data_IF_059454410202
#
_entry.id   IF_059454410202
#
_cell.length_a   1.000
_cell.length_b   1.000
_cell.length_c   1.000
_cell.angle_alpha   90.00
_cell.angle_beta   90.00
_cell.angle_gamma   90.00
#
_symmetry.space_group_name_H-M   'P 1'
#
loop_
_entity.id
_entity.type
_entity.pdbx_description
1 polymer ?
#
# COMPACT_ATOMS: atom_id res chain seq x y z
N UNK A 1 40.61 -11.80 17.68
CA UNK A 1 42.06 -11.04 17.73
C UNK A 1 42.26 -9.96 17.14
N UNK A 2 42.62 -8.49 17.66
CA UNK A 2 43.41 -7.88 16.63
C UNK A 2 42.71 -6.61 15.91
N UNK A 3 42.50 -5.40 15.47
CA UNK A 3 43.44 -4.67 15.81
C UNK A 3 42.83 -3.27 15.95
N UNK A 4 43.35 -2.84 16.56
CA UNK A 4 43.43 -0.88 17.11
C UNK A 4 44.72 -0.17 16.06
N UNK A 5 44.10 0.87 14.93
CA UNK A 5 44.63 1.86 14.74
C UNK A 5 44.32 2.97 14.53
N UNK A 6 44.85 4.10 15.28
CA UNK A 6 44.57 5.60 15.22
C UNK A 6 45.49 6.48 14.36
N UNK A 7 44.90 7.28 13.93
CA UNK A 7 45.19 8.97 13.58
C UNK A 7 45.80 8.55 11.96
N UNK A 8 46.24 10.51 11.53
CA UNK A 8 46.99 10.97 10.81
C UNK A 8 46.77 10.97 9.18
N UNK A 9 46.45 12.91 8.81
CA UNK A 9 47.28 13.39 7.79
C UNK A 9 46.27 13.10 6.27
N UNK A 10 45.82 14.49 6.31
CA UNK A 10 45.16 16.05 5.26
C UNK A 10 46.34 15.51 4.16
N UNK A 11 45.38 15.77 2.76
CA UNK A 11 46.17 16.73 1.43
C UNK A 11 44.91 17.33 0.98
N UNK A 12 44.92 18.33 0.64
CA UNK A 12 44.07 19.59 0.51
C UNK A 12 44.62 19.70 -0.70
N UNK A 13 43.96 19.75 -2.28
CA UNK A 13 43.95 20.15 -3.48
C UNK A 13 43.11 20.92 -3.83
N UNK A 14 43.79 22.32 -4.35
CA UNK A 14 42.82 23.12 -4.65
C UNK A 14 41.48 22.60 -5.92
N UNK A 15 40.58 22.24 -5.61
CA UNK A 15 40.03 22.08 -6.98
C UNK A 15 39.61 23.40 -6.89
N UNK A 16 39.83 23.72 -8.59
CA UNK A 16 39.52 24.55 -9.62
C UNK A 16 37.61 25.06 -9.59
N UNK A 17 37.34 25.64 -9.17
CA UNK A 17 36.07 26.16 -8.86
C UNK A 17 34.75 26.28 -9.89
N UNK A 18 35.74 26.42 -10.54
CA UNK A 18 34.75 27.42 -11.84
C UNK A 18 34.02 26.19 -13.01
N UNK A 19 34.74 24.79 -13.14
CA UNK A 19 33.95 23.93 -14.12
C UNK A 19 32.26 22.98 -13.49
N UNK A 20 33.45 22.91 -11.75
CA UNK A 20 31.82 22.62 -11.19
C UNK A 20 30.45 22.84 -11.10
N UNK A 21 30.45 24.43 -11.12
CA UNK A 21 29.44 25.41 -11.19
C UNK A 21 28.86 25.36 -12.47
N UNK A 22 29.37 25.22 -13.30
CA UNK A 22 28.62 24.86 -14.81
C UNK A 22 28.23 23.45 -14.58
N UNK A 23 28.98 22.50 -14.73
CA UNK A 23 28.45 20.82 -14.60
C UNK A 23 27.79 21.04 -13.83
N UNK A 24 27.05 21.59 -12.49
CA UNK A 24 26.02 21.57 -11.31
C UNK A 24 24.98 22.32 -12.16
N UNK A 25 25.14 23.41 -13.00
CA UNK A 25 24.03 24.56 -13.40
C UNK A 25 23.63 23.74 -14.95
N UNK A 26 24.19 23.03 -15.50
CA UNK A 26 24.27 22.09 -16.56
C UNK A 26 22.92 20.72 -16.40
N UNK A 27 23.31 20.36 -14.77
CA UNK A 27 22.26 19.29 -14.40
C UNK A 27 21.05 19.77 -13.82
N UNK A 28 20.92 21.37 -13.03
CA UNK A 28 19.61 21.39 -13.03
C UNK A 28 19.13 21.74 -13.96
N UNK A 29 19.49 22.40 -15.08
CA UNK A 29 18.74 22.83 -16.73
C UNK A 29 18.31 21.41 -16.99
N UNK A 30 19.10 20.62 -16.56
CA UNK A 30 18.36 19.28 -17.47
C UNK A 30 17.58 18.38 -16.60
N UNK A 31 17.81 18.79 -14.85
CA UNK A 31 16.65 18.20 -13.92
C UNK A 31 14.94 18.92 -14.58
N UNK A 32 15.20 19.99 -14.61
CA UNK A 32 14.03 21.18 -15.02
C UNK A 32 13.19 20.56 -16.53
N UNK A 33 14.67 20.64 -17.52
CA UNK A 33 13.84 19.51 -18.57
C UNK A 33 13.28 17.69 -18.66
N UNK A 34 13.89 17.23 -17.95
CA UNK A 34 12.96 15.95 -17.28
C UNK A 34 11.97 16.29 -17.03
N UNK A 35 11.99 17.39 -15.68
CA UNK A 35 10.55 17.13 -15.03
C UNK A 35 9.42 17.72 -16.43
N UNK A 36 9.82 18.67 -16.95
CA UNK A 36 8.91 19.21 -18.26
C UNK A 36 8.95 18.45 -19.13
N UNK A 37 9.18 17.70 -19.74
CA UNK A 37 9.24 16.14 -20.53
C UNK A 37 8.41 15.28 -19.93
N UNK A 38 8.88 15.06 -18.71
CA UNK A 38 7.92 14.03 -18.41
C UNK A 38 6.70 14.68 -17.76
N UNK A 39 6.30 16.55 -17.65
CA UNK A 39 4.85 16.57 -17.66
C UNK A 39 3.79 16.76 -19.01
N UNK A 40 4.64 17.25 -20.40
CA UNK A 40 4.24 16.97 -21.45
C UNK A 40 3.48 15.74 -22.03
N UNK A 41 4.52 15.01 -21.51
CA UNK A 41 3.69 13.17 -21.92
C UNK A 41 2.93 12.70 -21.34
N UNK A 42 2.84 13.27 -19.78
CA UNK A 42 2.00 12.70 -18.84
C UNK A 42 0.73 12.18 -18.84
N UNK A 43 -0.70 12.90 -19.87
CA UNK A 43 -1.49 12.77 -20.11
C UNK A 43 -2.54 11.63 -20.86
N UNK A 44 -1.66 10.93 -21.77
CA UNK A 44 -2.25 10.15 -22.63
C UNK A 44 -2.28 8.00 -22.54
N UNK A 45 -1.50 8.12 -21.54
CA UNK A 45 -0.73 6.20 -21.59
C UNK A 45 -0.37 6.12 -19.87
N UNK A 46 -0.86 6.92 -19.04
CA UNK A 46 -0.61 6.45 -17.78
C UNK A 46 -1.51 5.08 -17.67
N UNK A 47 -2.84 4.88 -18.27
CA UNK A 47 -3.45 3.77 -17.98
C UNK A 47 -3.18 2.50 -18.29
N UNK A 48 -2.37 2.65 -19.45
CA UNK A 48 -2.09 1.60 -20.22
C UNK A 48 -0.62 1.04 -19.68
N UNK A 49 0.34 2.19 -19.03
CA UNK A 49 1.29 1.93 -18.34
C UNK A 49 1.05 1.01 -17.37
N UNK A 50 -0.05 1.16 -16.41
CA UNK A 50 -0.78 0.77 -14.87
C UNK A 50 -1.13 -0.67 -15.48
N UNK A 51 -1.93 -0.66 -16.24
CA UNK A 51 -2.12 -2.25 -17.16
C UNK A 51 -1.33 -3.43 -17.22
N UNK A 52 -0.05 -2.67 -17.80
CA UNK A 52 0.83 -3.69 -17.81
C UNK A 52 1.79 -4.24 -17.03
N UNK A 53 1.99 -3.10 -16.12
CA UNK A 53 2.75 -3.19 -14.88
C UNK A 53 1.73 -4.40 -13.69
N UNK A 54 0.20 -4.09 -13.99
CA UNK A 54 -0.40 -4.94 -13.16
C UNK A 54 -0.48 -6.48 -13.94
N UNK A 55 -0.36 -6.74 -15.08
CA UNK A 55 -0.38 -7.73 -15.86
C UNK A 55 1.19 -8.42 -15.52
N UNK A 56 2.37 -7.75 -15.19
CA UNK A 56 3.37 -7.99 -14.88
C UNK A 56 3.62 -8.75 -13.72
N UNK A 57 2.81 -7.78 -12.75
CA UNK A 57 2.80 -8.22 -11.42
C UNK A 57 1.72 -9.90 -11.06
N UNK A 58 0.51 -9.86 -11.40
CA UNK A 58 0.07 -11.22 -11.48
C UNK A 58 0.60 -11.96 -12.13
N UNK A 59 1.44 -11.94 -13.29
CA UNK A 59 2.63 -12.97 -14.01
C UNK A 59 3.86 -13.29 -12.67
N UNK A 60 4.48 -12.54 -12.32
CA UNK A 60 5.27 -12.85 -11.37
C UNK A 60 4.67 -13.17 -9.57
N UNK A 61 3.29 -13.19 -9.68
CA UNK A 61 2.55 -13.42 -8.40
C UNK A 61 3.57 -12.38 -7.18
N UNK A 62 3.77 -11.33 -7.83
CA UNK A 62 4.21 -10.29 -6.78
C UNK A 62 3.30 -9.11 -6.35
N UNK A 63 3.17 -8.55 -5.17
CA UNK A 63 1.84 -7.41 -4.85
C UNK A 63 2.54 -6.24 -4.49
N UNK A 64 2.16 -4.86 -4.75
CA UNK A 64 2.96 -4.03 -4.34
C UNK A 64 2.09 -3.53 -3.63
N UNK A 65 2.23 -3.21 -2.30
CA UNK A 65 1.73 -2.71 -1.04
C UNK A 65 2.57 -1.14 -0.71
N UNK A 66 1.48 -0.53 -0.42
CA UNK A 66 1.85 0.45 0.74
C UNK A 66 1.35 -0.17 2.43
N UNK A 67 2.92 0.04 3.31
CA UNK A 67 2.68 -0.07 4.46
C UNK A 67 2.43 1.36 5.32
N UNK A 68 1.65 0.90 6.06
CA UNK A 68 1.08 1.79 6.95
C UNK A 68 1.79 2.32 7.64
N UNK A 69 2.77 1.71 8.32
CA UNK A 69 3.64 1.89 9.41
C UNK A 69 4.86 3.31 8.84
N UNK A 70 5.51 2.36 7.57
CA UNK A 70 6.52 3.67 6.81
C UNK A 70 5.94 4.51 5.82
N UNK A 71 4.74 4.14 5.64
CA UNK A 71 4.76 5.31 4.26
C UNK A 71 5.00 4.70 2.96
N UNK A 72 6.24 3.88 3.18
CA UNK A 72 6.99 3.09 1.88
C UNK A 72 5.91 2.00 1.23
N UNK A 73 6.49 1.97 -0.42
CA UNK A 73 5.71 1.20 -0.89
C UNK A 73 6.62 -0.29 -0.87
N UNK A 74 6.29 -1.17 -0.24
CA UNK A 74 6.84 -3.04 -0.50
C UNK A 74 6.04 -3.42 -2.22
N UNK A 75 7.64 -4.37 -2.26
CA UNK A 75 7.01 -4.66 -3.65
C UNK A 75 7.59 -6.36 -3.13
N UNK A 76 6.67 -7.65 -2.92
CA UNK A 76 6.84 -9.13 -2.31
C UNK A 76 5.85 -9.99 -2.77
N UNK A 77 5.94 -10.91 -2.97
CA UNK A 77 5.16 -12.33 -2.90
C UNK A 77 3.74 -12.20 -1.81
N UNK A 78 3.14 -12.81 -2.67
CA UNK A 78 1.89 -13.11 -1.47
C UNK A 78 2.21 -13.46 -0.74
N UNK A 79 2.96 -14.68 -0.74
CA UNK A 79 2.74 -15.95 0.21
C UNK A 79 3.93 -15.15 1.21
N UNK A 80 5.50 -14.43 0.69
CA UNK A 80 5.39 -13.86 1.87
C UNK A 80 4.59 -13.15 3.36
N UNK A 81 3.94 -12.27 2.29
CA UNK A 81 2.93 -11.44 3.54
C UNK A 81 2.22 -12.68 3.86
N UNK A 82 1.76 -13.58 3.71
CA UNK A 82 1.04 -14.79 3.98
C UNK A 82 1.89 -15.28 5.31
N UNK A 83 3.01 -15.70 5.09
CA UNK A 83 3.87 -16.32 6.02
C UNK A 83 4.11 -15.24 7.39
N UNK A 84 4.27 -14.28 7.31
CA UNK A 84 4.88 -12.79 7.78
C UNK A 84 3.41 -12.73 8.75
N UNK A 85 2.60 -12.45 8.13
CA UNK A 85 1.04 -12.07 8.94
C UNK A 85 0.69 -13.93 9.78
N UNK A 86 0.96 -14.73 9.55
CA UNK A 86 1.01 -16.47 9.91
C UNK A 86 2.11 -16.27 11.03
N UNK A 87 3.14 -15.86 11.25
CA UNK A 87 4.17 -15.86 12.06
C UNK A 87 4.16 -14.80 13.63
N UNK A 88 3.45 -13.57 12.84
CA UNK A 88 3.15 -12.58 13.48
C UNK A 88 1.59 -13.25 14.87
N UNK A 89 0.98 -13.80 13.80
CA UNK A 89 0.15 -14.21 14.47
C UNK A 89 0.00 -15.20 15.48
N UNK A 90 0.89 -16.16 15.33
CA UNK A 90 1.60 -17.32 16.43
C UNK A 90 2.19 -16.55 17.51
N UNK A 91 3.24 -15.04 17.05
CA UNK A 91 4.06 -14.74 18.09
C UNK A 91 3.09 -14.19 18.88
N UNK A 92 2.60 -13.07 18.60
CA UNK A 92 1.38 -12.34 19.18
C UNK A 92 0.03 -12.96 20.02
N UNK A 93 -0.51 -14.02 19.27
CA UNK A 93 -1.49 -14.78 19.58
C UNK A 93 -2.73 -14.14 19.52
N UNK A 94 -2.24 -12.86 18.54
CA UNK A 94 -3.66 -12.18 18.05
C UNK A 94 -4.01 -12.46 16.54
N UNK A 95 -5.53 -12.01 16.30
CA UNK A 95 -6.00 -12.51 15.78
C UNK A 95 -6.42 -13.47 15.46
N UNK A 96 -7.66 -14.64 16.23
CA UNK A 96 -8.01 -16.05 16.37
C UNK A 96 -8.78 -16.30 15.63
N UNK A 97 -9.02 -17.11 14.73
CA UNK A 97 -10.34 -17.75 13.57
C UNK A 97 -11.01 -17.96 14.28
N UNK A 98 -12.74 -17.39 13.81
CA UNK A 98 -13.57 -17.95 14.79
C UNK A 98 -13.89 -19.32 14.37
N UNK A 99 -13.26 -19.73 12.81
CA UNK A 99 -13.94 -21.18 12.27
C UNK A 99 -14.97 -21.25 12.27
N UNK A 100 -15.27 -22.32 12.41
CA UNK A 100 -17.07 -22.90 12.43
C UNK A 100 -17.85 -22.08 13.31
N UNK A 101 -17.20 -21.35 14.38
CA UNK A 101 -17.43 -20.64 15.61
C UNK A 101 -18.14 -19.05 14.97
N UNK A 102 -18.31 -19.12 13.68
CA UNK A 102 -18.31 -17.48 13.17
C UNK A 102 -19.70 -16.74 13.28
N UNK A 103 -19.86 -16.29 14.48
CA UNK A 103 -21.47 -15.44 14.85
C UNK A 103 -21.66 -14.57 13.76
N UNK A 104 -20.87 -14.35 12.61
CA UNK A 104 -21.43 -12.98 11.81
C UNK A 104 -22.50 -13.79 10.77
N UNK A 105 -22.41 -14.23 10.22
CA UNK A 105 -24.08 -15.28 9.55
C UNK A 105 -25.09 -14.91 10.20
N UNK A 106 -25.13 -15.49 11.43
CA UNK A 106 -26.19 -15.35 12.57
C UNK A 106 -26.83 -14.00 12.75
N UNK A 107 -24.71 -13.11 13.14
CA UNK A 107 -25.78 -11.56 13.37
C UNK A 107 -26.50 -10.94 12.56
N UNK A 108 -25.82 -10.87 10.89
CA UNK A 108 -26.81 -11.02 9.94
C UNK A 108 -28.68 -11.19 9.58
N UNK A 109 -28.12 -12.16 10.02
CA UNK A 109 -29.62 -12.74 10.14
C UNK A 109 -30.75 -12.60 10.91
N UNK A 110 -30.33 -12.16 12.27
CA UNK A 110 -30.99 -11.56 13.57
C UNK A 110 -31.30 -9.90 12.84
N UNK A 111 -30.27 -9.72 12.36
CA UNK A 111 -30.27 -8.31 12.01
C UNK A 111 -31.36 -7.46 11.02
N UNK A 112 -31.18 -8.56 10.10
CA UNK A 112 -31.84 -8.00 8.95
C UNK A 112 -33.69 -8.64 9.41
N UNK A 113 -33.63 -9.81 10.37
CA UNK A 113 -34.47 -9.96 11.12
C UNK A 113 -35.41 -8.97 11.87
N UNK A 114 -34.57 -8.50 12.58
CA UNK A 114 -35.25 -7.24 13.44
C UNK A 114 -35.55 -5.72 12.45
N UNK A 115 -35.02 -5.71 11.39
CA UNK A 115 -35.05 -4.23 10.42
C UNK A 115 -36.61 -4.55 9.98
N UNK A 116 -37.12 -6.26 9.78
CA UNK A 116 -37.94 -6.21 9.55
C UNK A 116 -39.42 -6.63 10.31
N UNK A 117 -38.93 -6.47 11.41
CA UNK A 117 -40.16 -6.81 12.75
C UNK A 117 -40.68 -4.73 12.82
N UNK A 118 -39.10 -4.36 12.83
CA UNK A 118 -39.22 -2.45 13.09
C UNK A 118 -40.07 -2.24 11.47
N UNK A 119 -39.99 -2.74 10.10
CA UNK A 119 -40.89 -2.44 9.18
C UNK A 119 -42.27 -2.66 9.56
N UNK A 120 -42.48 -3.73 10.01
CA UNK A 120 -43.74 -4.32 10.20
C UNK A 120 -44.79 -3.46 10.93
N UNK A 121 -43.68 -3.05 12.38
CA UNK A 121 -44.32 -2.36 13.09
C UNK A 121 -44.53 -0.79 12.97
N UNK A 122 -44.16 -0.69 11.53
CA UNK A 122 -44.02 0.60 11.21
C UNK A 122 -43.26 1.97 11.29
N UNK A 123 -42.02 1.48 11.98
CA UNK A 123 -41.17 2.10 13.18
C UNK A 123 -40.02 2.71 12.05
N UNK A 124 -39.99 2.26 10.94
CA UNK A 124 -38.72 2.49 9.82
C UNK A 124 -39.89 2.07 8.33
N UNK A 125 -39.58 2.99 7.41
CA UNK A 125 -39.93 3.05 5.79
C UNK A 125 -39.10 1.88 5.39
N UNK A 126 -40.00 1.80 4.28
CA UNK A 126 -39.32 1.10 3.26
C UNK A 126 -37.96 0.75 3.16
N UNK A 127 -37.37 2.29 2.14
CA UNK A 127 -36.30 2.63 2.06
C UNK A 127 -35.07 2.62 2.95
N UNK A 128 -35.74 2.91 4.35
CA UNK A 128 -34.68 2.89 5.22
C UNK A 128 -34.68 0.96 5.68
N UNK A 129 -35.32 0.68 5.56
CA UNK A 129 -34.88 -1.18 5.79
C UNK A 129 -33.82 -1.31 4.60
N UNK A 130 -34.46 -1.22 3.10
CA UNK A 130 -33.67 -1.79 2.15
C UNK A 130 -32.08 -1.06 2.29
N UNK A 131 -31.66 -0.12 3.01
CA UNK A 131 -30.77 0.58 3.32
C UNK A 131 -29.81 0.42 4.15
N UNK A 132 -30.52 -0.46 5.40
CA UNK A 132 -30.03 -0.69 6.35
C UNK A 132 -29.61 -2.49 6.02
N UNK A 133 -30.24 -3.08 5.73
CA UNK A 133 -30.27 -4.19 5.41
C UNK A 133 -28.67 -5.19 4.68
N UNK A 134 -28.20 -5.92 5.62
CA UNK A 134 -26.98 -6.38 5.45
C UNK A 134 -26.85 -7.30 4.12
N UNK A 135 -26.50 -7.53 2.96
CA UNK A 135 -26.14 -8.28 1.91
C UNK A 135 -25.64 -9.28 2.12
N UNK A 136 -26.02 -10.68 1.80
CA UNK A 136 -24.37 -11.94 2.01
C UNK A 136 -23.68 -11.51 0.73
N UNK A 137 -23.23 -10.60 0.23
CA UNK A 137 -22.83 -10.57 -1.48
C UNK A 137 -21.62 -9.30 -0.69
N UNK A 138 -21.61 -8.89 0.57
CA UNK A 138 -21.20 -7.80 0.51
C UNK A 138 -20.37 -8.02 1.93
N UNK A 139 -19.85 -8.87 2.52
CA UNK A 139 -19.54 -9.63 3.92
C UNK A 139 -18.46 -10.69 3.08
#
# INVERSE_FOLDING_TARGET
>A
QTKIIKKDKLFGTKINQDKSIIELINSQATQSQIINRVKVTKKKNYGRLVKRLKHKFKLANVKLQKSDKSKVFHLGKIEDYRKKSKEYMEKTQAYKCLGTNDPLPELIQKTNKYLLDLRLAKWITQKHCELLSIKSNEV
#
